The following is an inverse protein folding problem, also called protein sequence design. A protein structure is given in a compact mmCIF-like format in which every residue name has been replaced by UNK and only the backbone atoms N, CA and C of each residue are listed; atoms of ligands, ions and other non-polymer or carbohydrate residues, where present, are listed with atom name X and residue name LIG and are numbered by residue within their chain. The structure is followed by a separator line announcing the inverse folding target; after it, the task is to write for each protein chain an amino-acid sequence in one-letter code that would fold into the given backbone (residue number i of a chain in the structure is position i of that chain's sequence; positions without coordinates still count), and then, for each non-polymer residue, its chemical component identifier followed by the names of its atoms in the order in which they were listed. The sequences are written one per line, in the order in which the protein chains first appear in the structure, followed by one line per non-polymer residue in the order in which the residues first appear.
data_IF_279007336797
#
_entry.id   IF_279007336797
#
_cell.length_a   1.000
_cell.length_b   1.000
_cell.length_c   1.000
_cell.angle_alpha   90.00
_cell.angle_beta   90.00
_cell.angle_gamma   90.00
#
_symmetry.space_group_name_H-M   'P 1'
#
loop_
_entity.id
_entity.type
_entity.pdbx_description
1 polymer ?
#
# COMPACT_ATOMS: atom_id res chain seq x y z
N UNK A 1 26.22 17.83 -0.73
CA UNK A 1 26.06 16.49 0.39
C UNK A 1 25.54 15.26 -0.82
N UNK A 2 26.81 13.84 0.13
CA UNK A 2 25.97 12.58 -0.49
C UNK A 2 24.81 12.01 -0.25
N UNK A 3 24.20 11.74 -1.36
CA UNK A 3 22.40 11.63 -0.79
C UNK A 3 22.60 9.78 -0.27
N UNK A 4 22.21 9.50 0.93
CA UNK A 4 22.18 8.73 1.56
C UNK A 4 21.47 7.19 0.81
N UNK A 5 21.44 6.19 0.88
CA UNK A 5 21.62 4.95 0.07
C UNK A 5 19.72 4.76 -0.08
N UNK A 6 19.53 4.98 1.29
CA UNK A 6 17.81 4.84 1.31
C UNK A 6 17.03 6.07 0.97
N UNK A 7 17.37 7.18 0.33
CA UNK A 7 16.50 8.07 -0.04
C UNK A 7 16.59 7.71 -1.77
N UNK A 8 17.14 6.18 -1.71
CA UNK A 8 16.43 5.28 -3.52
C UNK A 8 15.05 4.44 -3.17
N UNK A 9 14.70 4.19 -2.25
CA UNK A 9 13.60 3.67 -1.63
C UNK A 9 12.67 3.39 -2.04
N UNK A 10 12.33 4.72 -3.08
CA UNK A 10 11.13 5.72 -4.07
C UNK A 10 11.69 4.85 -5.50
N UNK A 11 12.86 4.44 -5.80
CA UNK A 11 12.44 3.36 -7.14
C UNK A 11 12.42 2.46 -6.55
N UNK A 12 12.00 1.25 -5.66
CA UNK A 12 11.65 0.67 -5.11
C UNK A 12 9.91 0.00 -5.51
N UNK A 13 9.21 1.08 -5.30
CA UNK A 13 7.75 1.03 -5.36
C UNK A 13 7.45 1.40 -7.07
N UNK A 14 8.38 2.08 -7.73
CA UNK A 14 7.85 1.80 -9.17
C UNK A 14 8.83 0.55 -9.81
N UNK A 15 9.86 0.24 -8.98
CA UNK A 15 9.98 -1.43 -9.47
C UNK A 15 9.09 -2.66 -9.68
N UNK A 16 8.16 -2.64 -8.22
CA UNK A 16 7.00 -3.57 -7.97
C UNK A 16 5.94 -3.22 -8.93
N UNK A 17 5.51 -2.26 -9.12
CA UNK A 17 4.52 -1.75 -9.49
C UNK A 17 4.68 -1.90 -11.15
N UNK A 18 5.71 -1.55 -12.00
CA UNK A 18 6.64 -1.85 -13.09
C UNK A 18 6.39 -3.45 -13.40
N UNK A 19 7.35 -3.91 -12.70
CA UNK A 19 7.52 -5.43 -12.75
C UNK A 19 5.84 -6.41 -12.78
N UNK A 20 4.84 -6.04 -11.71
CA UNK A 20 3.59 -6.57 -11.64
C UNK A 20 3.12 -5.91 -12.50
N UNK A 21 2.97 -4.94 -13.24
CA UNK A 21 2.46 -4.73 -14.74
C UNK A 21 2.61 -5.97 -15.61
N UNK A 22 4.08 -6.15 -15.80
CA UNK A 22 4.53 -7.04 -16.59
C UNK A 22 3.86 -8.22 -16.29
N UNK A 23 4.18 -9.35 -14.99
CA UNK A 23 3.73 -10.62 -14.02
C UNK A 23 3.27 -10.21 -12.89
N UNK A 24 2.10 -10.54 -13.04
CA UNK A 24 1.12 -9.96 -11.69
C UNK A 24 2.09 -10.57 -10.14
N UNK A 25 2.76 -11.65 -10.71
CA UNK A 25 3.40 -12.44 -9.45
C UNK A 25 4.39 -11.22 -8.26
N UNK A 26 5.17 -10.49 -9.08
CA UNK A 26 5.72 -9.50 -8.43
C UNK A 26 5.25 -8.90 -7.37
N UNK A 27 3.87 -8.60 -7.34
CA UNK A 27 3.11 -8.04 -6.87
C UNK A 27 3.15 -8.67 -5.19
N UNK A 28 3.67 -9.74 -5.16
CA UNK A 28 4.16 -10.59 -3.83
C UNK A 28 5.32 -9.62 -3.18
N UNK A 29 6.41 -9.24 -4.17
CA UNK A 29 7.14 -8.06 -3.39
C UNK A 29 6.71 -7.21 -2.63
N UNK A 30 5.59 -6.16 -2.95
CA UNK A 30 5.12 -5.44 -2.23
C UNK A 30 4.68 -5.96 -0.82
N UNK A 31 4.54 -6.99 -0.47
CA UNK A 31 3.88 -7.81 1.35
C UNK A 31 5.24 -6.91 1.69
N UNK A 32 6.46 -7.37 1.24
CA UNK A 32 7.76 -6.72 2.08
C UNK A 32 7.48 -5.28 2.46
N UNK A 33 6.94 -4.25 1.46
CA UNK A 33 6.93 -2.97 2.55
C UNK A 33 4.96 -2.95 3.04
N UNK A 34 5.01 -3.94 3.40
CA UNK A 34 3.50 -4.07 4.37
C UNK A 34 4.52 -4.63 5.40
N UNK A 35 4.83 -5.61 5.56
CA UNK A 35 5.42 -6.57 6.80
C UNK A 35 6.42 -5.64 7.47
N UNK A 36 7.79 -4.54 6.65
CA UNK A 36 8.37 -4.40 7.55
C UNK A 36 7.94 -2.96 8.29
N UNK A 37 6.91 -2.36 8.00
CA UNK A 37 6.61 -0.99 9.29
C UNK A 37 6.27 -1.58 10.75
N UNK A 38 5.12 -3.34 10.47
CA UNK A 38 4.79 -3.83 11.34
C UNK A 38 5.53 -4.23 12.10
N UNK A 39 7.27 -5.28 11.75
CA UNK A 39 8.00 -5.82 11.73
C UNK A 39 8.78 -4.80 13.15
N UNK A 40 8.81 -3.73 12.73
CA UNK A 40 9.95 -2.70 12.90
C UNK A 40 8.50 -2.02 14.73
N UNK A 41 7.83 -1.83 14.56
CA UNK A 41 6.97 -1.56 15.16
C UNK A 41 6.47 -2.54 16.66
N UNK A 42 6.51 -3.62 16.09
CA UNK A 42 6.63 -4.73 17.43
C UNK A 42 7.46 -4.94 17.83
N UNK A 43 8.92 -5.04 16.79
CA UNK A 43 10.06 -5.18 17.54
C UNK A 43 10.90 -4.06 18.23
N UNK A 44 10.76 -2.79 17.63
CA UNK A 44 11.83 -1.61 18.02
C UNK A 44 10.40 -0.31 18.85
N UNK A 45 9.60 -1.17 18.59
CA UNK A 45 8.40 0.37 19.13
C UNK A 45 8.50 1.48 18.63
N UNK A 46 8.82 1.51 17.32
CA UNK A 46 9.16 3.15 16.29
C UNK A 46 8.87 3.20 15.13
N UNK A 47 8.76 4.08 14.81
CA UNK A 47 8.04 4.70 13.03
C UNK A 47 8.84 5.16 12.62
N UNK A 48 9.79 4.19 12.50
CA UNK A 48 10.96 4.83 12.18
C UNK A 48 11.09 4.51 10.59
N UNK A 49 10.61 3.29 9.94
CA UNK A 49 9.60 2.85 8.94
C UNK A 49 9.07 3.88 7.89
N UNK A 50 8.05 4.34 8.73
CA UNK A 50 6.82 5.25 8.11
C UNK A 50 7.30 6.48 8.07
N UNK A 51 8.58 6.94 8.87
CA UNK A 51 8.79 8.20 8.89
C UNK A 51 10.41 8.38 7.82
N UNK A 52 10.47 7.64 7.45
CA UNK A 52 12.25 7.57 6.58
C UNK A 52 12.06 6.29 5.46
N UNK A 53 11.81 5.28 5.86
CA UNK A 53 12.14 4.23 5.33
C UNK A 53 11.17 4.17 4.21
N UNK A 54 10.00 4.10 4.10
CA UNK A 54 8.46 4.28 3.77
C UNK A 54 9.10 4.35 2.09
N UNK A 55 9.25 3.27 1.58
CA UNK A 55 9.28 3.56 -0.07
C UNK A 55 8.03 4.63 -0.73
N UNK A 56 7.07 4.75 -0.66
CA UNK A 56 5.89 5.23 -1.52
C UNK A 56 6.33 6.76 -0.92
N UNK A 57 6.28 6.89 0.69
CA UNK A 57 6.19 7.81 1.14
C UNK A 57 7.36 8.63 1.14
N UNK A 58 8.61 8.43 0.37
CA UNK A 58 9.74 8.92 -0.44
C UNK A 58 9.20 9.19 -1.73
N UNK A 59 8.10 8.12 -2.49
CA UNK A 59 7.89 8.38 -4.21
C UNK A 59 7.49 9.92 -4.14
N UNK A 60 6.15 10.29 -2.83
CA UNK A 60 5.31 10.99 -3.04
C UNK A 60 6.21 12.51 -2.73
N UNK A 61 7.37 12.29 -2.07
CA UNK A 61 8.23 13.07 -1.31
C UNK A 61 8.97 13.73 -2.82
N UNK A 62 9.21 12.99 -3.70
CA UNK A 62 10.44 12.97 -4.72
C UNK A 62 9.51 13.48 -5.70
N UNK A 63 8.13 13.12 -5.73
CA UNK A 63 7.33 14.02 -6.74
C UNK A 63 6.63 15.53 -6.81
N UNK A 64 6.67 15.93 -5.32
CA UNK A 64 6.40 16.57 -4.55
C UNK A 64 7.71 17.93 -4.68
N UNK A 65 9.11 17.36 -4.72
CA UNK A 65 10.36 18.28 -5.18
C UNK A 65 10.25 18.39 -6.69
N UNK A 66 9.81 17.82 -7.49
CA UNK A 66 9.54 18.29 -8.74
C UNK A 66 8.16 18.91 -9.35
N UNK A 67 7.56 19.52 -8.13
CA UNK A 67 6.39 20.35 -8.82
C UNK A 67 5.38 19.82 -8.41
N UNK A 68 4.90 18.49 -8.67
CA UNK A 68 3.69 18.10 -8.46
C UNK A 68 2.58 18.17 -7.94
N UNK A 69 2.43 19.14 -6.89
CA UNK A 69 1.90 19.19 -5.53
C UNK A 69 1.74 20.38 -5.70
N UNK A 70 0.64 20.76 -5.10
CA UNK A 70 -0.08 21.95 -5.00
C UNK A 70 0.09 22.95 -3.35
N UNK A 71 0.83 21.43 -2.51
CA UNK A 71 1.16 22.58 -1.26
C UNK A 71 -0.17 22.74 -0.30
N UNK A 72 -0.96 22.75 -0.45
CA UNK A 72 -1.90 22.88 0.10
C UNK A 72 -2.13 22.50 1.32
N UNK A 73 -2.54 22.72 2.64
CA UNK A 73 -3.00 22.42 4.07
C UNK A 73 -3.82 21.39 3.99
N UNK A 74 -4.06 19.64 4.82
CA UNK A 74 -5.46 19.36 4.32
C UNK A 74 -6.29 19.85 5.60
N UNK A 75 -7.47 19.55 4.90
CA UNK A 75 -8.56 19.67 5.56
C UNK A 75 -8.63 18.98 6.84
N UNK A 76 -9.27 19.44 8.31
CA UNK A 76 -9.09 19.08 9.54
C UNK A 76 -9.90 17.63 9.72
N UNK A 77 -10.83 17.59 8.98
CA UNK A 77 -11.49 16.52 8.94
C UNK A 77 -10.77 15.04 8.50
N UNK A 78 -9.88 15.10 7.94
CA UNK A 78 -8.97 14.25 7.17
C UNK A 78 -7.79 14.04 8.23
N UNK A 79 -7.80 15.10 9.32
CA UNK A 79 -6.90 14.90 10.06
C UNK A 79 -7.67 14.46 11.19
N UNK A 80 -8.66 14.30 11.29
CA UNK A 80 -9.51 13.72 12.56
C UNK A 80 -8.59 12.20 12.70
N UNK A 81 -9.22 11.49 13.85
CA UNK A 81 -8.78 10.09 14.40
C UNK A 81 -10.37 9.19 14.07
N UNK A 82 -11.55 10.00 13.74
CA UNK A 82 -12.47 9.30 13.37
C UNK A 82 -12.24 9.06 11.73
N UNK A 83 -11.50 10.09 10.89
CA UNK A 83 -11.48 9.33 9.37
C UNK A 83 -10.49 7.91 9.44
N UNK A 84 -9.08 8.47 10.06
CA UNK A 84 -7.89 7.57 10.07
C UNK A 84 -8.09 5.99 10.33
N UNK A 85 -9.34 6.33 11.48
CA UNK A 85 -9.77 5.17 11.72
C UNK A 85 -10.77 4.00 11.05
N UNK A 86 -11.53 5.03 10.35
CA UNK A 86 -12.96 4.72 9.22
C UNK A 86 -12.11 3.95 8.13
N UNK A 87 -11.31 5.01 7.67
CA UNK A 87 -10.34 4.86 6.27
C UNK A 87 -9.56 3.09 6.95
N UNK A 88 -9.02 3.18 7.97
CA UNK A 88 -8.45 2.09 7.89
C UNK A 88 -8.96 0.62 7.86
N UNK A 89 -10.13 1.07 8.64
CA UNK A 89 -11.15 -0.50 8.63
C UNK A 89 -11.61 -0.41 7.21
N UNK A 90 -12.00 0.47 6.84
CA UNK A 90 -12.41 0.05 5.32
C UNK A 90 -11.40 -0.76 4.57
N UNK A 91 -10.22 -0.29 4.69
CA UNK A 91 -9.05 -0.72 3.68
C UNK A 91 -8.25 -2.27 4.56
N UNK A 92 -8.98 -2.50 5.65
CA UNK A 92 -8.40 -3.82 6.03
C UNK A 92 -9.90 -4.77 5.89
N UNK A 93 -10.82 -4.23 5.38
CA UNK A 93 -12.34 -4.77 4.98
C UNK A 93 -11.77 -5.40 3.65
N UNK A 94 -11.09 -4.29 2.43
CA UNK A 94 -10.54 -5.07 1.54
C UNK A 94 -9.06 -5.42 1.37
N UNK A 95 -8.78 -5.70 2.20
CA UNK A 95 -7.96 -6.66 2.73
C UNK A 95 -8.60 -7.83 2.82
N UNK A 96 -9.18 -7.84 3.89
CA UNK A 96 -9.55 -9.27 3.93
C UNK A 96 -10.58 -9.82 3.28
N UNK A 97 -11.21 -8.95 1.66
CA UNK A 97 -11.78 -9.57 0.90
C UNK A 97 -11.10 -10.22 -0.28
N UNK A 98 -9.53 -9.97 -0.30
CA UNK A 98 -8.60 -10.45 -0.92
C UNK A 98 -8.42 -11.61 -0.55
N UNK A 99 -8.17 -11.61 0.46
CA UNK A 99 -8.34 -13.38 1.28
C UNK A 99 -8.60 -14.15 1.38
N UNK A 100 -10.29 -13.53 1.59
CA UNK A 100 -11.19 -14.57 1.06
C UNK A 100 -11.44 -14.91 -0.05
N UNK A 101 -11.11 -14.15 -1.12
CA UNK A 101 -11.29 -14.57 -2.33
C UNK A 101 -10.33 -15.45 -2.69
N UNK A 102 -8.51 -15.50 -2.35
CA UNK A 102 -7.82 -16.10 -2.64
C UNK A 102 -7.96 -17.78 -1.85
N UNK A 103 -9.34 -17.91 -0.59
CA UNK A 103 -8.86 -18.74 0.14
C UNK A 103 -10.28 -19.42 -0.61
N UNK A 104 -11.46 -18.86 -1.47
CA UNK A 104 -11.97 -20.04 -2.11
C UNK A 104 -11.44 -20.34 -3.19
N UNK A 105 -10.36 -19.54 -4.13
CA UNK A 105 -9.93 -20.25 -5.13
C UNK A 105 -8.92 -21.68 -4.79
N UNK A 106 -8.34 -21.18 -3.08
CA UNK A 106 -7.36 -22.36 -2.81
C UNK A 106 -8.15 -23.60 -2.05
N UNK A 107 -9.74 -23.54 -1.86
CA UNK A 107 -10.75 -24.75 -1.51
C UNK A 107 -11.30 -25.39 -2.67
N UNK A 108 -11.26 -24.85 -3.77
CA UNK A 108 -11.56 -25.35 -5.19
C UNK A 108 -13.29 -24.51 -5.12
N UNK A 109 -13.71 -23.76 -4.34
CA UNK A 109 -15.38 -23.23 -4.78
C UNK A 109 -15.34 -21.97 -5.33
N UNK A 110 -14.15 -21.07 -5.81
CA UNK A 110 -14.06 -20.39 -6.50
C UNK A 110 -13.02 -20.70 -8.09
N UNK A 111 -13.85 -19.67 -9.17
CA UNK A 111 -12.70 -19.75 -9.94
C UNK A 111 -11.88 -18.47 -9.79
N UNK A 112 -10.61 -19.01 -10.94
CA UNK A 112 -9.69 -17.41 -11.04
C UNK A 112 -10.00 -16.20 -11.76
N UNK A 113 -9.96 -15.31 -10.48
CA UNK A 113 -10.73 -14.19 -11.80
C UNK A 113 -9.36 -13.01 -11.61
N UNK A 114 -8.92 -13.05 -13.25
CA UNK A 114 -7.57 -12.63 -13.73
C UNK A 114 -7.99 -10.99 -13.47
N UNK A 115 -8.76 -10.66 -12.59
CA UNK A 115 -9.26 -8.93 -12.86
C UNK A 115 -8.44 -8.15 -12.29
N UNK A 116 -7.86 -6.61 -12.62
CA UNK A 116 -7.72 -5.71 -11.15
C UNK A 116 -8.57 -4.92 -11.44
N UNK A 117 -9.33 -4.42 -10.09
CA UNK A 117 -10.45 -3.53 -9.98
C UNK A 117 -9.25 -2.31 -9.08
N UNK A 118 -9.52 -1.42 -9.93
CA UNK A 118 -8.89 0.11 -9.50
C UNK A 118 -10.67 0.74 -9.03
N UNK A 119 -10.00 1.40 -7.69
CA UNK A 119 -10.77 2.06 -7.07
C UNK A 119 -12.02 1.30 -6.58
N UNK A 120 -12.20 0.03 -6.89
CA UNK A 120 -13.44 -0.89 -6.30
C UNK A 120 -14.20 -1.06 -7.39
N UNK A 121 -14.71 -0.12 -8.59
CA UNK A 121 -15.31 0.30 -9.48
C UNK A 121 -14.89 0.23 -10.90
N UNK A 122 -13.59 0.19 -11.43
CA UNK A 122 -13.09 0.09 -12.61
C UNK A 122 -12.42 -1.24 -12.82
N UNK A 123 -12.85 -2.39 -13.38
CA UNK A 123 -11.94 -3.42 -13.96
C UNK A 123 -11.37 -3.60 -15.35
N UNK A 124 -9.91 -4.02 -14.49
CA UNK A 124 -9.27 -3.81 -15.64
C UNK A 124 -8.76 -5.20 -15.96
N UNK A 125 -9.28 -5.51 -17.24
CA UNK A 125 -9.17 -6.77 -17.87
C UNK A 125 -6.75 -6.99 -18.16
N UNK A 126 -6.86 -7.80 -17.03
CA UNK A 126 -5.10 -7.85 -16.68
C UNK A 126 -4.60 -9.16 -17.08
N UNK A 127 -5.25 -10.06 -17.48
CA UNK A 127 -5.00 -11.66 -18.04
C UNK A 127 -3.56 -11.28 -18.44
N UNK A 128 -3.13 -11.00 -19.58
CA UNK A 128 -1.72 -11.10 -20.37
C UNK A 128 -0.57 -11.09 -19.21
N UNK A 129 -0.68 -10.80 -18.03
CA UNK A 129 0.14 -10.94 -17.12
C UNK A 129 0.61 -12.36 -16.35
N UNK A 130 -0.32 -13.18 -16.56
CA UNK A 130 -0.15 -14.30 -16.03
C UNK A 130 0.39 -15.63 -16.76
N UNK A 131 0.90 -16.61 -16.35
CA UNK A 131 1.17 -17.61 -16.44
C UNK A 131 0.63 -18.71 -16.30
N UNK A 132 0.56 -19.54 -16.95
CA UNK A 132 -0.62 -20.62 -16.58
C UNK A 132 0.33 -21.65 -15.93
N UNK A 133 1.65 -21.84 -15.70
CA UNK A 133 2.49 -22.43 -15.11
C UNK A 133 2.19 -22.74 -13.63
N UNK A 134 1.74 -21.51 -13.00
CA UNK A 134 1.43 -21.27 -11.50
C UNK A 134 0.02 -21.44 -10.76
N UNK A 135 0.50 -21.77 -9.87
CA UNK A 135 -0.97 -22.42 -8.89
C UNK A 135 -2.42 -21.33 -9.06
N UNK A 136 -3.34 -21.43 -9.42
CA UNK A 136 -4.58 -20.32 -9.58
C UNK A 136 -4.46 -19.58 -8.10
N UNK A 137 -4.62 -20.11 -7.04
CA UNK A 137 -4.89 -19.04 -5.32
C UNK A 137 -3.20 -18.24 -5.81
N UNK A 138 -2.45 -18.67 -5.96
CA UNK A 138 -0.89 -17.69 -5.98
C UNK A 138 -1.37 -16.43 -7.13
N UNK A 139 -2.01 -16.40 -7.90
CA UNK A 139 -2.35 -15.51 -8.92
C UNK A 139 -3.33 -14.82 -8.28
N UNK A 140 -4.78 -15.66 -8.05
CA UNK A 140 -5.69 -14.98 -7.37
C UNK A 140 -5.35 -14.06 -5.97
N UNK A 141 -4.21 -14.38 -5.32
CA UNK A 141 -3.71 -13.34 -3.93
C UNK A 141 -2.73 -12.10 -4.64
N UNK A 142 -2.13 -12.73 -6.02
CA UNK A 142 -1.36 -11.78 -6.13
C UNK A 142 -2.14 -10.45 -7.40
N UNK A 143 -3.27 -10.65 -8.12
CA UNK A 143 -4.60 -9.75 -8.99
C UNK A 143 -5.19 -8.87 -7.59
N UNK A 144 -5.59 -9.57 -6.65
CA UNK A 144 -6.08 -9.01 -5.38
C UNK A 144 -5.34 -8.10 -4.19
N UNK A 145 -3.83 -8.23 -4.62
CA UNK A 145 -3.00 -7.49 -3.64
C UNK A 145 -2.31 -6.50 -4.58
N UNK A 146 -2.09 -6.61 -5.69
CA UNK A 146 -1.74 -5.54 -6.98
C UNK A 146 -2.97 -4.60 -6.45
N UNK A 147 -4.08 -4.75 -7.01
CA UNK A 147 -4.91 -4.13 -7.07
C UNK A 147 -5.69 -3.08 -5.92
N UNK A 148 -5.60 -3.80 -4.58
CA UNK A 148 -5.16 -3.09 -3.66
C UNK A 148 -4.27 -2.29 -3.57
N UNK A 149 -2.48 -2.37 -3.51
CA UNK A 149 -1.65 -1.76 -3.79
C UNK A 149 -1.88 -0.14 -5.02
N UNK A 150 -2.46 -0.90 -5.64
CA UNK A 150 -2.45 -0.01 -6.65
C UNK A 150 -3.69 1.20 -6.74
N UNK A 151 -4.70 1.18 -5.98
CA UNK A 151 -5.22 1.68 -5.77
C UNK A 151 -5.44 2.39 -4.66
N UNK A 152 -4.35 2.00 -3.62
CA UNK A 152 -3.99 2.79 -2.73
C UNK A 152 -2.75 4.24 -3.01
N UNK A 153 -2.01 3.64 -4.47
CA UNK A 153 -1.22 4.16 -4.73
C UNK A 153 -2.02 5.69 -5.30
N UNK A 154 -2.92 5.56 -6.47
CA UNK A 154 -3.84 6.09 -7.14
C UNK A 154 -4.38 7.41 -6.48
N UNK A 155 -4.96 7.18 -4.91
CA UNK A 155 -5.58 7.73 -4.16
C UNK A 155 -4.23 9.12 -3.39
N UNK A 156 -3.37 8.25 -3.25
CA UNK A 156 -1.96 8.62 -2.73
C UNK A 156 -1.39 9.99 -3.52
N UNK A 157 -1.24 9.44 -5.01
CA UNK A 157 -0.81 10.27 -6.38
C UNK A 157 -1.89 11.57 -5.72
N UNK A 158 -3.48 11.70 -5.84
CA UNK A 158 -4.23 12.54 -5.96
C UNK A 158 -4.36 13.16 -5.05
N UNK A 159 -4.41 12.18 -3.61
CA UNK A 159 -3.99 13.56 -2.60
C UNK A 159 -2.94 14.52 -2.47
N UNK A 160 -1.63 13.76 -2.99
CA UNK A 160 -0.45 14.81 -3.18
C UNK A 160 -0.66 16.02 -4.23
N UNK A 161 -1.23 15.84 -5.13
CA UNK A 161 -1.88 16.70 -6.32
C UNK A 161 -2.42 17.83 -5.47
N UNK A 162 -3.42 17.65 -4.56
CA UNK A 162 -4.22 18.68 -4.08
C UNK A 162 -3.77 19.20 -2.84
N UNK A 163 -3.03 18.40 -1.93
CA UNK A 163 -2.01 18.76 -0.89
C UNK A 163 -0.71 19.11 -0.79
N UNK A 164 -0.27 18.92 0.41
CA UNK A 164 1.30 18.73 0.43
C UNK A 164 1.52 17.19 -0.31
N UNK A 165 2.93 16.68 0.16
CA UNK A 165 3.47 15.71 -1.38
C UNK A 165 3.17 14.82 -0.06
N UNK A 166 3.30 14.74 1.56
CA UNK A 166 3.14 13.46 2.00
C UNK A 166 1.75 13.61 3.06
N UNK A 167 0.37 13.73 2.22
CA UNK A 167 -0.60 14.12 2.50
C UNK A 167 -1.03 12.64 2.68
N UNK A 168 -1.13 11.45 1.72
CA UNK A 168 -1.71 9.98 2.05
C UNK A 168 -0.63 9.88 3.29
N UNK A 169 0.24 9.65 4.00
CA UNK A 169 0.93 9.16 5.04
C UNK A 169 0.13 9.52 6.47
N UNK A 170 -0.67 10.94 6.18
CA UNK A 170 -1.58 11.38 7.50
C UNK A 170 -2.22 10.19 7.85
N UNK A 171 -3.06 9.93 6.95
CA UNK A 171 -4.25 8.80 7.08
C UNK A 171 -4.26 7.19 6.45
N UNK A 172 -3.00 7.64 6.06
CA UNK A 172 -2.32 5.82 5.23
C UNK A 172 -2.75 4.79 6.49
N UNK A 173 -3.26 3.72 6.14
CA UNK A 173 -3.43 2.83 7.01
C UNK A 173 -2.63 2.07 8.02
N UNK A 174 -1.35 2.04 7.50
CA UNK A 174 0.28 1.13 8.03
C UNK A 174 0.24 2.33 8.73
N UNK A 175 0.07 3.39 8.70
CA UNK A 175 0.38 4.59 9.86
C UNK A 175 -0.15 4.65 10.80
N UNK A 176 -1.45 4.47 10.84
CA UNK A 176 -2.49 4.37 11.82
C UNK A 176 -2.32 3.18 13.15
N UNK A 177 -1.82 1.68 11.95
CA UNK A 177 -1.63 0.55 12.51
C UNK A 177 -0.55 0.28 13.27
N UNK A 178 0.45 1.06 12.92
CA UNK A 178 2.05 1.03 13.22
C UNK A 178 1.67 1.81 14.94
N UNK A 179 0.92 3.52 14.89
CA UNK A 179 0.64 4.25 15.97
C UNK A 179 0.54 3.12 16.50
N UNK A 180 -1.26 2.57 17.10
CA UNK A 180 -1.55 1.57 17.85
C UNK A 180 -0.25 0.73 18.35
N UNK A 181 -0.03 0.23 17.27
CA UNK A 181 1.44 -1.08 17.95
C UNK A 181 2.12 -0.40 19.12
N UNK A 182 2.72 0.89 18.86
CA UNK A 182 3.60 1.35 19.21
C UNK A 182 3.29 1.98 20.65
N UNK A 183 1.95 2.95 20.68
CA UNK A 183 1.14 2.96 21.82
C UNK A 183 0.77 1.64 23.13
N UNK A 184 0.39 0.84 22.40
CA UNK A 184 0.08 -0.31 23.64
C UNK A 184 1.66 -0.91 24.05
N UNK A 185 2.48 -0.69 23.04
CA UNK A 185 3.54 -1.50 23.84
C UNK A 185 4.62 -0.09 24.59
N UNK A 186 3.99 1.02 24.44
CA UNK A 186 4.42 1.85 25.57
C UNK A 186 3.42 1.87 26.88
N UNK A 187 2.42 1.64 26.64
CA UNK A 187 1.84 1.18 27.90
C UNK A 187 2.15 -0.03 28.69
N UNK A 188 2.88 -1.23 27.89
CA UNK A 188 2.82 -2.27 28.74
C UNK A 188 4.35 -2.19 29.17
N UNK A 189 5.36 -1.26 29.02
CA UNK A 189 6.36 -0.77 29.48
C UNK A 189 6.14 0.40 30.60
#
# INVERSE_FOLDING_TARGET
MKKRWYHYLWIWSLLYFSLGFFNILFAWLGLISFALPLVMAIGFGNKLFCNRYCDRGQTLRALGQLGFSRRRDMPAWMKSQAFRYGFMVFFFAMFGNVLYSTWLVYSGAGSLQAVVTLLWTWQLPWQWTYSEMVNPWTAQFAFGLYSLMLTSEVIALLTMLVYRPRSWCVYCPMGTLTQIVCKAKATKK
#
